data_IF_826146983215
#
_entry.id   IF_826146983215
#
_cell.length_a   1.000
_cell.length_b   1.000
_cell.length_c   1.000
_cell.angle_alpha   90.00
_cell.angle_beta   90.00
_cell.angle_gamma   90.00
#
_symmetry.space_group_name_H-M   'P 1'
#
loop_
_entity.id
_entity.type
_entity.pdbx_description
1 polymer ?
#
# COMPACT_ATOMS: atom_id res chain seq x y z
N UNK A 1 -1.31 16.38 3.71
CA UNK A 1 -2.41 17.02 2.63
C UNK A 1 -3.14 18.15 3.54
N UNK A 2 -3.31 19.31 2.71
CA UNK A 2 -3.57 20.75 3.60
C UNK A 2 -5.08 21.26 2.52
N UNK A 3 -6.22 20.85 3.29
CA UNK A 3 -7.44 21.78 2.44
C UNK A 3 -7.48 22.77 1.61
N UNK A 4 -7.65 24.10 0.85
CA UNK A 4 -7.67 24.82 0.26
C UNK A 4 -9.23 25.20 -0.27
N UNK A 5 -9.65 25.94 0.72
CA UNK A 5 -11.04 26.00 0.39
C UNK A 5 -11.17 27.09 -0.55
N UNK A 6 -9.96 27.71 -1.42
CA UNK A 6 -10.60 29.25 -2.26
C UNK A 6 -10.76 28.05 -3.35
N UNK A 7 -10.08 27.17 -3.24
CA UNK A 7 -9.75 26.04 -4.76
C UNK A 7 -10.82 24.58 -4.71
N UNK A 8 -11.28 24.73 -3.51
CA UNK A 8 -11.85 23.08 -2.71
C UNK A 8 -11.03 22.03 -3.36
N UNK A 9 -10.42 21.85 -3.01
CA UNK A 9 -8.42 20.97 -3.16
C UNK A 9 -7.87 20.64 -2.22
N UNK A 10 -7.54 19.29 -1.86
CA UNK A 10 -6.04 18.97 -1.02
C UNK A 10 -4.87 19.66 -2.13
N UNK A 11 -4.03 19.87 -1.27
CA UNK A 11 -2.47 19.93 -1.86
C UNK A 11 -1.74 19.81 -0.84
N UNK A 12 -0.51 19.31 -1.61
CA UNK A 12 1.25 19.37 -0.86
C UNK A 12 2.47 19.40 -1.48
N UNK A 13 3.17 20.35 -1.16
CA UNK A 13 4.19 20.60 -1.66
C UNK A 13 5.80 19.92 -1.34
N UNK A 14 6.01 18.87 -2.03
CA UNK A 14 7.33 17.73 -1.51
C UNK A 14 8.14 17.80 -2.27
N UNK A 15 9.38 18.01 -1.81
CA UNK A 15 10.49 17.72 -2.77
C UNK A 15 11.08 16.25 -2.68
N UNK A 16 10.78 16.02 -3.96
CA UNK A 16 11.25 14.82 -4.83
C UNK A 16 12.51 14.32 -5.95
N UNK A 17 13.39 13.39 -5.93
CA UNK A 17 14.35 13.35 -6.78
C UNK A 17 14.01 13.19 -8.32
N UNK A 18 14.41 13.73 -9.42
CA UNK A 18 14.10 13.77 -10.60
C UNK A 18 14.03 12.06 -11.07
N UNK A 19 12.53 11.46 -11.88
CA UNK A 19 12.37 10.28 -11.74
C UNK A 19 11.12 10.27 -12.25
N UNK A 20 10.39 9.11 -12.34
CA UNK A 20 8.78 8.37 -12.16
C UNK A 20 8.49 8.01 -10.87
N UNK A 21 7.76 8.67 -10.60
CA UNK A 21 6.63 8.15 -9.24
C UNK A 21 5.59 7.74 -9.49
N UNK A 22 4.99 6.52 -8.90
CA UNK A 22 3.54 6.37 -8.58
C UNK A 22 3.16 6.80 -7.32
N UNK A 23 1.54 7.30 -7.00
CA UNK A 23 1.39 7.70 -5.81
C UNK A 23 -0.11 7.09 -5.66
N UNK A 24 -1.10 7.14 -4.84
CA UNK A 24 -1.96 6.51 -4.19
C UNK A 24 -2.18 7.74 -3.18
N UNK A 25 -3.43 7.72 -3.10
CA UNK A 25 -4.13 8.92 -1.94
C UNK A 25 -4.83 8.05 -1.10
N UNK A 26 -4.43 7.85 0.34
CA UNK A 26 -4.92 7.30 1.65
C UNK A 26 -5.95 8.21 2.72
N UNK A 27 -6.64 7.54 2.94
CA UNK A 27 -7.55 8.25 4.22
C UNK A 27 -7.13 7.53 5.60
N UNK A 28 -6.57 8.51 6.66
CA UNK A 28 -6.52 7.96 7.90
C UNK A 28 -7.43 8.69 8.92
N UNK A 29 -8.17 7.67 9.91
CA UNK A 29 -8.98 8.18 10.62
C UNK A 29 -8.10 8.23 12.01
N UNK A 30 -8.77 9.34 12.70
CA UNK A 30 -8.01 10.03 13.83
C UNK A 30 -7.27 8.72 15.12
N UNK A 31 -8.02 7.48 14.69
CA UNK A 31 -6.88 6.35 15.35
C UNK A 31 -6.06 5.25 14.27
N UNK A 32 -5.76 6.14 13.45
CA UNK A 32 -4.48 5.69 12.39
C UNK A 32 -4.84 4.79 11.52
N UNK A 33 -6.32 4.19 11.31
CA UNK A 33 -6.92 2.82 10.61
C UNK A 33 -6.55 3.74 9.38
N UNK A 34 -6.57 3.33 7.88
CA UNK A 34 -6.34 3.41 6.65
C UNK A 34 -7.25 2.68 5.93
N UNK A 35 -7.58 3.96 4.81
CA UNK A 35 -9.19 3.49 3.42
C UNK A 35 -8.29 4.11 2.48
N UNK A 36 -7.61 3.33 1.84
CA UNK A 36 -6.94 3.22 0.24
C UNK A 36 -8.45 3.13 -1.12
N UNK A 37 -9.77 2.70 -0.19
CA UNK A 37 -10.41 2.51 -1.23
C UNK A 37 -11.29 3.95 -2.02
N UNK A 38 -11.57 4.88 -0.54
CA UNK A 38 -12.40 5.98 -0.84
C UNK A 38 -12.26 7.16 -1.88
N UNK A 39 -10.97 6.87 -2.41
CA UNK A 39 -10.64 7.33 -3.79
C UNK A 39 -9.86 7.09 -4.62
N UNK A 40 -9.49 6.03 -4.93
CA UNK A 40 -8.89 5.23 -5.51
C UNK A 40 -9.77 3.66 -5.74
N UNK A 41 -11.03 3.50 -5.25
CA UNK A 41 -11.85 2.31 -5.81
C UNK A 41 -11.09 1.12 -5.29
N UNK A 42 -12.57 0.25 -5.75
CA UNK A 42 -11.63 -1.35 -6.22
C UNK A 42 -12.27 -1.58 -7.09
N UNK A 43 -11.44 -2.42 -8.13
CA UNK A 43 -11.45 -2.30 -9.78
C UNK A 43 -10.55 -4.31 -9.37
N UNK A 44 -11.05 -5.33 -10.02
CA UNK A 44 -11.04 -6.27 -10.16
C UNK A 44 -9.70 -6.68 -11.15
N UNK A 45 -9.76 -5.43 -12.39
CA UNK A 45 -9.04 -5.55 -13.51
C UNK A 45 -7.34 -4.29 -13.05
N UNK A 46 -7.21 -4.33 -12.04
CA UNK A 46 -6.30 -3.26 -11.19
C UNK A 46 -4.97 -4.79 -11.57
N UNK A 47 -3.70 -4.29 -11.99
CA UNK A 47 -2.44 -5.34 -12.15
C UNK A 47 -2.12 -5.13 -10.57
N UNK A 48 -1.61 -6.36 -10.12
CA UNK A 48 -1.42 -6.21 -8.79
C UNK A 48 -0.28 -7.54 -8.66
N UNK A 49 0.40 -7.11 -7.58
CA UNK A 49 1.84 -7.89 -7.16
C UNK A 49 1.44 -8.31 -5.86
N UNK A 50 1.13 -9.92 -5.86
CA UNK A 50 1.04 -10.09 -4.59
C UNK A 50 2.06 -11.09 -4.15
N UNK A 51 2.75 -10.60 -3.45
CA UNK A 51 3.98 -11.57 -2.61
C UNK A 51 3.00 -12.54 -1.53
N UNK A 52 3.42 -13.81 -1.47
CA UNK A 52 3.41 -14.70 -0.43
C UNK A 52 4.46 -15.09 0.00
N UNK A 53 4.80 -15.01 1.49
CA UNK A 53 5.95 -15.62 2.44
C UNK A 53 5.24 -16.73 3.73
N UNK A 54 5.86 -18.14 3.31
CA UNK A 54 5.02 -18.78 3.95
C UNK A 54 6.21 -19.28 5.45
N UNK A 55 5.43 -18.80 6.60
CA UNK A 55 6.88 -19.38 7.69
C UNK A 55 6.54 -19.94 8.76
N UNK A 56 7.00 -20.61 9.43
CA UNK A 56 7.11 -22.22 10.04
C UNK A 56 8.06 -21.93 11.66
N UNK A 57 7.09 -21.96 12.26
CA UNK A 57 7.41 -21.52 13.57
C UNK A 57 8.22 -22.99 14.41
N UNK A 58 9.14 -23.79 14.63
CA UNK A 58 9.44 -24.87 15.20
C UNK A 58 9.35 -24.75 16.18
N UNK A 59 8.69 -25.49 17.10
CA UNK A 59 8.39 -25.32 18.74
C UNK A 59 9.26 -25.29 19.66
N UNK A 60 10.80 -25.73 18.59
CA UNK A 60 12.35 -25.80 19.30
C UNK A 60 13.04 -24.73 19.35
N UNK A 61 12.90 -23.92 18.43
CA UNK A 61 13.63 -22.49 17.66
C UNK A 61 12.40 -21.62 18.67
N UNK A 62 13.51 -20.25 18.53
CA UNK A 62 12.65 -19.23 19.20
C UNK A 62 12.33 -18.10 18.12
N UNK A 63 11.99 -18.33 16.78
CA UNK A 63 11.50 -17.44 15.83
C UNK A 63 11.34 -18.32 14.93
N UNK A 64 10.89 -17.37 13.78
CA UNK A 64 9.68 -18.02 12.80
C UNK A 64 10.49 -18.12 11.16
N UNK A 65 10.95 -18.86 10.66
CA UNK A 65 11.89 -19.27 9.78
C UNK A 65 10.83 -19.18 8.61
N UNK A 66 11.13 -17.89 7.37
CA UNK A 66 10.75 -18.22 6.23
C UNK A 66 11.31 -19.38 5.53
N UNK A 67 9.99 -20.41 5.05
CA UNK A 67 10.42 -21.63 4.44
C UNK A 67 10.02 -21.67 2.92
N UNK A 68 9.34 -20.64 2.42
CA UNK A 68 9.09 -20.10 0.94
C UNK A 68 8.60 -18.81 0.62
N UNK A 69 8.71 -18.46 -0.72
CA UNK A 69 8.20 -17.33 -0.88
C UNK A 69 7.69 -17.41 -2.48
N UNK A 70 6.49 -16.69 -2.65
CA UNK A 70 6.14 -16.45 -4.33
C UNK A 70 5.95 -15.05 -4.44
N UNK A 71 5.75 -14.71 -5.28
CA UNK A 71 5.38 -13.21 -6.17
C UNK A 71 4.68 -13.79 -7.29
N UNK A 72 2.94 -13.47 -7.38
CA UNK A 72 2.08 -13.74 -7.93
C UNK A 72 1.47 -12.74 -8.55
N UNK A 73 1.18 -12.08 -9.76
CA UNK A 73 0.42 -10.92 -10.92
C UNK A 73 -1.01 -11.79 -10.42
N UNK A 74 -1.74 -10.49 -10.60
CA UNK A 74 -3.46 -10.79 -10.64
C UNK A 74 -3.71 -10.75 -12.40
N UNK A 75 -2.64 -10.45 -13.37
CA UNK A 75 -2.27 -10.44 -14.87
C UNK A 75 -1.32 -11.29 -14.87
N UNK A 76 -1.73 -12.63 -15.82
CA UNK A 76 -0.60 -13.82 -16.43
C UNK A 76 -0.11 -12.85 -17.55
#
# INVERSE_FOLDING_TARGET
MEYDESREEYTKSLLLKQGWYNFQYVLVDAQGKTDELMFEGSHYETENDYLIIVYYRNPRERYDRIIGYQSIKSRH
#
